data_IF_834998284572
#
_entry.id   IF_834998284572
#
_cell.length_a   1.000
_cell.length_b   1.000
_cell.length_c   1.000
_cell.angle_alpha   90.00
_cell.angle_beta   90.00
_cell.angle_gamma   90.00
#
_symmetry.space_group_name_H-M   'P 1'
#
loop_
_entity.id
_entity.type
_entity.pdbx_description
1 polymer ?
#
# COMPACT_ATOMS: atom_id res chain seq x y z
N UNK A 1 8.27 -14.62 -25.76
CA UNK A 1 6.98 -13.93 -25.32
C UNK A 1 7.09 -12.75 -24.32
N UNK A 2 6.98 -11.95 -24.97
CA UNK A 2 6.70 -10.66 -23.96
C UNK A 2 6.83 -10.39 -22.65
N UNK A 3 7.13 -10.35 -21.69
CA UNK A 3 6.77 -10.30 -20.30
C UNK A 3 5.60 -9.30 -20.20
N UNK A 4 4.45 -10.43 -19.20
CA UNK A 4 3.29 -9.92 -19.27
C UNK A 4 3.74 -8.53 -18.50
N UNK A 5 3.08 -7.41 -18.67
CA UNK A 5 3.07 -6.29 -18.64
C UNK A 5 2.66 -5.89 -16.77
N UNK A 6 3.00 -5.03 -15.30
CA UNK A 6 2.88 -5.52 -14.31
C UNK A 6 2.75 -4.19 -14.27
N UNK A 7 1.10 -3.57 -13.77
CA UNK A 7 0.45 -2.78 -13.37
C UNK A 7 0.53 -2.35 -11.75
N UNK A 8 1.05 -1.16 -11.29
CA UNK A 8 1.32 -1.20 -9.56
C UNK A 8 0.42 -0.15 -9.28
N UNK A 9 -0.57 -1.25 -8.83
CA UNK A 9 -2.14 -0.51 -7.16
C UNK A 9 -1.00 0.30 -6.02
N UNK A 10 -1.17 1.57 -6.31
CA UNK A 10 -0.60 1.75 -5.03
C UNK A 10 -2.01 2.29 -3.93
N UNK A 11 -2.36 1.84 -3.09
CA UNK A 11 -3.18 2.53 -2.09
C UNK A 11 -2.81 3.05 -1.09
N UNK A 12 -3.30 4.54 -1.41
CA UNK A 12 -3.33 5.35 -0.25
C UNK A 12 -4.74 5.67 0.70
N UNK A 13 -4.54 6.52 2.09
CA UNK A 13 -5.42 6.62 2.72
C UNK A 13 -4.86 6.49 4.05
N UNK A 14 -5.61 7.24 4.39
CA UNK A 14 -5.56 7.49 6.28
C UNK A 14 -5.16 5.95 7.21
N UNK A 15 -4.44 5.80 8.26
CA UNK A 15 -4.75 4.97 9.16
C UNK A 15 -5.51 4.14 9.33
N UNK A 16 -6.23 3.16 9.20
CA UNK A 16 -7.17 2.54 9.61
C UNK A 16 -8.55 2.27 8.59
N UNK A 17 -8.34 3.35 7.03
CA UNK A 17 -8.52 2.86 6.01
C UNK A 17 -8.88 1.93 5.69
N UNK A 18 -8.55 0.57 5.84
CA UNK A 18 -8.71 -0.87 5.40
C UNK A 18 -7.70 -1.06 3.72
N UNK A 19 -6.88 -0.44 3.97
CA UNK A 19 -5.85 -0.75 2.69
C UNK A 19 -5.04 -1.96 2.79
N UNK A 20 -4.33 -2.00 3.98
CA UNK A 20 -3.78 -3.56 4.19
C UNK A 20 -5.21 -4.49 4.78
N UNK A 21 -5.84 -4.72 4.92
CA UNK A 21 -6.99 -5.68 4.26
C UNK A 21 -7.82 -5.95 3.26
N UNK A 22 -8.02 -4.79 2.40
CA UNK A 22 -8.36 -4.74 0.94
C UNK A 22 -6.79 -5.73 0.43
N UNK A 23 -5.67 -5.42 0.46
CA UNK A 23 -4.69 -6.23 0.25
C UNK A 23 -4.57 -7.45 0.65
N UNK A 24 -5.35 -7.68 1.27
CA UNK A 24 -5.01 -9.08 1.96
C UNK A 24 -6.20 -9.92 1.58
N UNK A 25 -7.67 -9.44 1.04
CA UNK A 25 -8.73 -9.83 0.60
C UNK A 25 -8.26 -10.01 -0.81
N UNK A 26 -7.65 -9.31 -1.79
CA UNK A 26 -6.90 -9.34 -2.87
C UNK A 26 -5.70 -10.36 -3.18
N UNK A 27 -5.30 -11.08 -2.24
CA UNK A 27 -4.66 -12.47 -1.67
C UNK A 27 -3.14 -11.97 -1.60
N UNK A 28 -3.07 -10.85 -1.24
CA UNK A 28 -1.61 -10.68 -0.67
C UNK A 28 -1.81 -11.46 0.34
N UNK A 29 -0.56 -11.92 1.28
CA UNK A 29 0.02 -12.04 2.67
C UNK A 29 0.41 -10.94 2.99
N UNK A 30 -0.35 -9.77 3.66
CA UNK A 30 0.04 -8.92 4.22
C UNK A 30 -0.28 -8.86 6.05
N UNK A 31 0.66 -8.25 6.15
CA UNK A 31 0.52 -8.35 7.48
C UNK A 31 -0.36 -6.59 7.54
N UNK A 32 -1.66 -7.03 8.31
CA UNK A 32 -2.65 -6.14 9.00
C UNK A 32 -2.72 -6.24 10.45
N UNK A 33 -1.72 -5.74 11.39
CA UNK A 33 -1.36 -5.12 12.64
C UNK A 33 -2.62 -4.01 12.87
N UNK A 34 -3.50 -4.17 13.84
CA UNK A 34 -3.87 -3.11 14.88
C UNK A 34 -2.80 -2.87 15.86
N UNK A 35 -2.44 -1.94 16.55
CA UNK A 35 -1.87 -1.45 17.40
C UNK A 35 -2.88 -1.83 18.41
N UNK A 36 -2.44 -2.66 19.86
CA UNK A 36 -3.20 -2.37 21.19
C UNK A 36 -3.95 -1.27 21.49
N UNK A 37 -3.37 -0.32 20.85
CA UNK A 37 -4.64 1.36 21.33
C UNK A 37 -5.12 1.80 20.12
N UNK A 38 -5.30 0.90 19.03
CA UNK A 38 -6.15 1.03 18.01
C UNK A 38 -5.95 1.59 16.85
N UNK A 39 -4.73 1.94 16.75
CA UNK A 39 -4.11 2.66 15.83
C UNK A 39 -3.60 1.36 14.57
N UNK A 40 -3.95 1.40 13.23
CA UNK A 40 -3.34 0.29 12.52
C UNK A 40 -1.96 1.36 12.00
N UNK A 41 -1.13 0.27 12.66
CA UNK A 41 0.46 0.46 11.84
C UNK A 41 1.16 -0.11 11.05
N UNK A 42 1.24 -0.23 9.88
CA UNK A 42 1.72 0.02 8.75
C UNK A 42 2.58 0.70 8.73
N UNK A 43 4.04 0.18 9.22
CA UNK A 43 5.56 1.08 9.25
C UNK A 43 6.10 1.06 8.21
N UNK A 44 6.16 0.41 7.09
CA UNK A 44 6.51 -0.05 6.03
C UNK A 44 5.96 -0.40 5.17
N UNK A 45 6.15 0.43 3.50
CA UNK A 45 5.85 -0.49 2.21
C UNK A 45 5.59 -1.57 2.10
N UNK A 46 4.29 -2.55 2.08
CA UNK A 46 4.06 -3.91 1.43
C UNK A 46 3.80 -4.18 -0.07
N UNK A 47 4.41 -4.78 -0.34
CA UNK A 47 4.46 -4.90 -1.66
C UNK A 47 3.86 -6.63 -2.13
N UNK A 48 2.95 -6.65 -3.03
CA UNK A 48 2.19 -8.15 -3.24
C UNK A 48 1.91 -8.36 -4.69
N UNK A 49 2.46 -9.02 -4.82
CA UNK A 49 2.31 -9.62 -6.62
C UNK A 49 0.32 -10.71 -6.86
N UNK A 50 -0.20 -10.67 -7.49
CA UNK A 50 -1.61 -11.11 -7.80
C UNK A 50 -2.10 -10.59 -9.32
N UNK A 51 -2.62 -12.01 -9.67
CA UNK A 51 -3.37 -11.92 -11.12
C UNK A 51 -4.95 -11.39 -10.62
N UNK A 52 -5.51 -10.54 -11.59
CA UNK A 52 -6.63 -10.16 -11.22
C UNK A 52 -6.97 -10.22 -12.93
N UNK A 53 -8.05 -11.28 -13.37
CA UNK A 53 -8.37 -11.38 -14.81
C UNK A 53 -7.79 -10.95 -15.89
N UNK A 54 -6.43 -11.66 -15.27
CA UNK A 54 -5.53 -11.69 -16.41
C UNK A 54 -4.57 -10.91 -16.83
N UNK A 55 -4.55 -9.71 -15.88
CA UNK A 55 -3.74 -8.89 -15.33
C UNK A 55 -3.08 -9.09 -14.17
N UNK A 56 -1.24 -9.24 -14.32
CA UNK A 56 -0.57 -8.88 -12.85
C UNK A 56 -0.43 -7.20 -12.42
N UNK A 57 -1.15 -7.74 -11.32
CA UNK A 57 -0.80 -6.39 -9.98
C UNK A 57 0.18 -6.33 -9.45
N UNK A 58 0.81 -5.54 -9.15
CA UNK A 58 1.68 -5.22 -8.06
C UNK A 58 1.24 -4.53 -6.97
N UNK A 59 0.37 -4.95 -5.98
CA UNK A 59 -0.36 -4.13 -4.75
C UNK A 59 1.16 -3.24 -3.99
N UNK A 60 0.59 -2.18 -4.07
CA UNK A 60 1.67 -1.45 -2.94
C UNK A 60 0.89 -0.99 -1.65
N UNK A 61 0.91 -1.23 -0.50
CA UNK A 61 -0.12 -0.75 0.71
C UNK A 61 0.87 0.02 1.29
N UNK A 62 0.83 1.55 1.27
CA UNK A 62 1.46 2.63 2.01
C UNK A 62 1.02 2.73 3.39
N UNK A 63 1.43 3.42 4.10
CA UNK A 63 1.47 4.13 5.49
C UNK A 63 0.47 4.89 5.58
N UNK A 64 -0.06 5.14 6.52
CA UNK A 64 -1.49 5.89 6.34
C UNK A 64 -0.24 7.86 6.30
N UNK A 65 -1.10 8.46 6.10
CA UNK A 65 -0.43 9.92 5.95
C UNK A 65 -0.92 11.33 7.11
N UNK A 66 -2.29 10.71 7.58
CA UNK A 66 -2.11 11.78 8.70
C UNK A 66 -2.64 10.81 9.92
N UNK A 67 -1.19 11.60 10.53
CA UNK A 67 -0.97 11.07 11.62
C UNK A 67 -1.15 11.78 12.98
N UNK A 68 -0.97 11.81 14.21
CA UNK A 68 -0.85 12.64 15.27
C UNK A 68 0.25 13.41 15.55
N UNK A 69 1.60 12.90 15.08
CA UNK A 69 2.85 13.00 14.91
C UNK A 69 3.43 13.61 14.09
N UNK A 70 3.78 14.74 13.87
CA UNK A 70 4.52 15.38 12.78
C UNK A 70 5.87 14.44 12.22
N UNK A 71 6.61 14.03 13.02
CA UNK A 71 7.53 13.16 13.00
C UNK A 71 7.41 12.33 11.96
N UNK A 72 6.17 11.60 12.81
CA UNK A 72 5.67 10.26 11.79
C UNK A 72 5.03 10.62 10.56
N UNK A 73 4.15 11.51 10.72
CA UNK A 73 3.48 12.04 9.44
C UNK A 73 4.59 12.21 7.97
N UNK A 74 5.88 12.84 8.59
CA UNK A 74 6.77 13.48 7.45
C UNK A 74 7.50 11.90 7.44
N UNK A 75 7.87 10.81 7.77
CA UNK A 75 8.58 9.41 7.74
C UNK A 75 7.24 8.99 6.97
N UNK A 76 6.25 8.81 7.17
CA UNK A 76 5.00 8.48 6.34
C UNK A 76 5.00 8.93 4.84
N UNK A 77 4.96 9.74 4.93
CA UNK A 77 5.07 10.77 3.51
C UNK A 77 6.27 10.66 2.89
N UNK A 78 7.39 10.74 3.40
CA UNK A 78 8.76 9.81 2.43
C UNK A 78 8.28 8.48 2.37
N UNK A 79 8.23 7.27 3.05
CA UNK A 79 7.53 6.34 2.33
C UNK A 79 7.12 6.33 1.18
N UNK A 80 5.49 7.12 1.52
CA UNK A 80 4.78 7.21 0.27
C UNK A 80 5.13 7.60 -1.37
N UNK A 81 6.26 8.82 -0.66
CA UNK A 81 7.17 9.33 -2.29
C UNK A 81 8.02 8.02 -2.79
N UNK A 82 8.82 7.32 -1.56
CA UNK A 82 10.05 6.49 -2.52
C UNK A 82 8.72 5.20 -3.14
N UNK A 83 7.65 4.76 -2.30
CA UNK A 83 6.51 4.28 -3.23
C UNK A 83 6.38 4.71 -4.93
N UNK A 84 5.95 5.59 -4.90
CA UNK A 84 5.55 6.45 -5.97
C UNK A 84 6.76 6.40 -7.19
N UNK A 85 7.98 6.49 -6.65
CA UNK A 85 9.34 6.66 -7.19
C UNK A 85 9.47 5.21 -8.09
N UNK A 86 8.95 4.28 -8.25
CA UNK A 86 8.87 2.61 -8.14
C UNK A 86 8.92 2.28 -10.34
N UNK A 87 8.42 3.69 -10.82
CA UNK A 87 8.40 3.98 -11.99
C UNK A 87 7.27 2.73 -12.40
N UNK A 88 6.87 3.19 -14.20
CA UNK A 88 6.43 2.03 -14.98
C UNK A 88 4.58 3.17 -14.85
N UNK A 89 3.64 2.18 -14.91
CA UNK A 89 2.01 2.62 -15.01
C UNK A 89 1.53 2.25 -13.54
N UNK A 90 1.09 3.12 -13.12
CA UNK A 90 0.42 3.44 -11.73
C UNK A 90 -1.12 3.44 -11.71
N UNK A 91 -2.24 2.80 -10.96
CA UNK A 91 -3.30 3.36 -10.75
C UNK A 91 -3.41 3.26 -9.18
N UNK A 92 -4.12 4.60 -8.55
CA UNK A 92 -3.77 4.91 -7.43
C UNK A 92 -5.28 5.07 -6.87
N UNK A 93 -5.47 4.13 -5.90
CA UNK A 93 -6.44 3.71 -5.18
C UNK A 93 -6.55 4.71 -3.70
N UNK A 94 -7.68 5.42 -3.75
CA UNK A 94 -7.66 6.50 -2.36
C UNK A 94 -8.86 5.74 -1.55
N UNK A 95 -8.65 4.69 -0.18
CA UNK A 95 -9.71 4.49 0.62
C UNK A 95 -10.03 4.88 1.76
#
# INVERSE_FOLDING_TARGET
MTPSKIVNLVLLGNTGSGKSYISRALGCDFISTRSADGHGVTRHIQTGLVELNGVNYRLIDTPGLVESDMTKMQENADEIVEALKTGGEFKILVV
#
